data_IF_379260647461
#
_entry.id   IF_379260647461
#
_cell.length_a   1.000
_cell.length_b   1.000
_cell.length_c   1.000
_cell.angle_alpha   90.00
_cell.angle_beta   90.00
_cell.angle_gamma   90.00
#
_symmetry.space_group_name_H-M   'P 1'
#
loop_
_entity.id
_entity.type
_entity.pdbx_description
1 polymer ?
#
# COMPACT_ATOMS: atom_id res chain seq x y z
N UNK A 1 -18.47 -22.93 -31.58
CA UNK A 1 -18.75 -23.51 -30.08
C UNK A 1 -16.73 -24.12 -29.86
N UNK A 2 -15.87 -24.70 -30.37
CA UNK A 2 -14.48 -24.83 -30.25
C UNK A 2 -13.58 -23.56 -29.66
N UNK A 3 -13.95 -22.70 -30.62
CA UNK A 3 -13.26 -21.06 -30.75
C UNK A 3 -13.06 -20.45 -29.63
N UNK A 4 -14.81 -20.50 -29.56
CA UNK A 4 -15.36 -19.57 -28.59
C UNK A 4 -14.45 -20.17 -27.28
N UNK A 5 -14.70 -21.56 -26.91
CA UNK A 5 -14.18 -22.62 -25.38
C UNK A 5 -12.44 -21.62 -26.14
N UNK A 6 -11.76 -22.09 -26.80
CA UNK A 6 -10.69 -21.30 -26.72
C UNK A 6 -10.19 -19.99 -26.21
N UNK A 7 -10.97 -19.64 -26.78
CA UNK A 7 -10.59 -17.65 -26.54
C UNK A 7 -11.17 -17.13 -24.73
N UNK A 8 -12.13 -18.04 -24.54
CA UNK A 8 -12.31 -17.80 -23.10
C UNK A 8 -11.01 -18.54 -22.10
N UNK A 9 -10.73 -19.61 -22.17
CA UNK A 9 -9.47 -20.23 -22.02
C UNK A 9 -8.20 -19.12 -21.74
N UNK A 10 -8.15 -18.72 -22.96
CA UNK A 10 -7.03 -17.62 -23.10
C UNK A 10 -6.96 -16.47 -22.09
N UNK A 11 -8.36 -15.89 -22.45
CA UNK A 11 -8.54 -14.68 -21.75
C UNK A 11 -8.54 -15.16 -19.62
N UNK A 12 -9.33 -16.31 -18.97
CA UNK A 12 -8.89 -16.90 -17.96
C UNK A 12 -7.31 -17.01 -17.43
N UNK A 13 -6.73 -17.92 -19.17
CA UNK A 13 -5.18 -17.55 -18.29
C UNK A 13 -4.37 -16.21 -18.06
N UNK A 14 -4.81 -15.40 -18.78
CA UNK A 14 -4.09 -14.11 -18.88
C UNK A 14 -4.71 -13.29 -17.47
N UNK A 15 -5.92 -13.35 -17.03
CA UNK A 15 -6.27 -12.78 -15.78
C UNK A 15 -5.62 -13.10 -14.88
N UNK A 16 -5.53 -14.76 -14.25
CA UNK A 16 -4.64 -15.63 -13.33
C UNK A 16 -3.33 -15.10 -13.61
N UNK A 17 -2.39 -14.81 -14.68
CA UNK A 17 -1.09 -14.54 -14.87
C UNK A 17 -1.04 -13.24 -13.88
N UNK A 18 -1.79 -12.19 -14.77
CA UNK A 18 -1.76 -10.77 -14.16
C UNK A 18 -1.89 -10.83 -12.56
N UNK A 19 -2.95 -11.46 -12.26
CA UNK A 19 -3.22 -11.82 -10.66
C UNK A 19 -2.20 -12.16 -10.04
N UNK A 20 -1.62 -13.50 -10.40
CA UNK A 20 -0.27 -14.17 -9.81
C UNK A 20 0.68 -13.16 -10.31
N UNK A 21 1.46 -12.43 -10.77
CA UNK A 21 2.14 -11.88 -11.17
C UNK A 21 2.30 -9.93 -10.51
N UNK A 22 1.50 -9.84 -10.56
CA UNK A 22 0.41 -8.40 -9.42
C UNK A 22 0.75 -8.86 -8.28
N UNK A 23 0.57 -9.66 -7.75
CA UNK A 23 0.83 -10.21 -6.22
C UNK A 23 2.84 -10.93 -6.20
N UNK A 24 3.06 -11.50 -6.65
CA UNK A 24 4.29 -11.85 -6.75
C UNK A 24 4.87 -10.31 -6.43
N UNK A 25 4.93 -9.75 -7.32
CA UNK A 25 5.74 -8.46 -7.63
C UNK A 25 5.18 -7.23 -6.54
N UNK A 26 4.06 -7.05 -5.76
CA UNK A 26 3.81 -6.24 -4.57
C UNK A 26 4.64 -7.48 -3.16
N UNK A 27 4.83 -8.45 -3.40
CA UNK A 27 5.50 -9.11 -2.30
C UNK A 27 6.60 -8.55 -2.45
N UNK A 28 7.74 -8.84 -3.38
CA UNK A 28 8.70 -8.15 -3.75
C UNK A 28 9.33 -6.86 -3.75
N UNK A 29 7.85 -6.49 -3.94
CA UNK A 29 8.57 -4.72 -3.55
C UNK A 29 8.03 -4.32 -2.73
N UNK A 30 6.96 -5.11 -1.43
CA UNK A 30 6.73 -4.84 -0.10
C UNK A 30 8.19 -5.14 0.81
N UNK A 31 8.40 -6.13 0.65
CA UNK A 31 9.95 -6.52 1.32
C UNK A 31 10.69 -6.18 1.02
N UNK A 32 11.81 -5.48 -0.31
CA UNK A 32 12.26 -4.31 -0.50
C UNK A 32 12.08 -3.18 0.19
N UNK A 33 11.36 -2.71 -0.08
CA UNK A 33 11.04 -1.74 0.41
C UNK A 33 11.08 -1.63 2.00
N UNK A 34 10.16 -1.90 2.52
CA UNK A 34 10.39 -2.47 4.17
C UNK A 34 11.56 -2.18 4.54
N UNK A 35 12.59 -3.32 3.98
CA UNK A 35 13.83 -3.34 4.40
C UNK A 35 14.61 -2.40 4.31
N UNK A 36 14.44 -1.32 3.06
CA UNK A 36 14.81 -0.17 3.02
C UNK A 36 14.38 0.88 4.30
N UNK A 37 13.41 0.96 4.96
CA UNK A 37 12.89 1.47 5.77
C UNK A 37 13.13 1.05 6.92
N UNK A 38 13.48 -0.06 7.40
CA UNK A 38 14.20 -0.54 8.42
C UNK A 38 15.44 -0.05 8.83
N UNK A 39 16.43 -0.24 7.71
CA UNK A 39 17.63 0.10 7.42
C UNK A 39 17.90 1.43 7.59
N UNK A 40 17.15 2.54 7.30
CA UNK A 40 16.95 3.84 7.50
C UNK A 40 16.47 4.36 8.62
N UNK A 41 15.42 3.66 9.26
CA UNK A 41 15.15 3.73 10.79
C UNK A 41 16.24 3.70 11.50
N UNK A 42 17.11 2.42 11.27
CA UNK A 42 18.61 2.34 12.36
C UNK A 42 19.72 3.48 12.36
N UNK A 43 19.49 3.35 11.08
CA UNK A 43 20.51 4.74 10.35
C UNK A 43 20.51 5.88 11.22
N UNK A 44 19.20 6.04 11.18
CA UNK A 44 18.59 7.67 12.06
C UNK A 44 19.01 7.82 12.94
N UNK A 45 18.37 6.76 13.63
CA UNK A 45 17.99 6.52 14.90
C UNK A 45 16.45 6.69 15.16
N UNK A 46 15.90 6.57 14.18
CA UNK A 46 14.02 6.62 14.24
C UNK A 46 13.17 5.89 14.45
N UNK A 47 11.94 5.62 14.94
CA UNK A 47 11.05 4.28 15.22
C UNK A 47 10.48 4.03 13.78
N UNK A 48 10.82 2.62 13.30
CA UNK A 48 9.84 2.64 11.99
C UNK A 48 8.54 2.14 12.41
N UNK A 49 7.40 3.23 11.76
CA UNK A 49 6.18 2.88 11.65
C UNK A 49 6.01 2.46 10.37
N UNK A 50 5.15 1.23 10.68
CA UNK A 50 4.43 0.47 9.68
C UNK A 50 2.85 0.37 9.99
N UNK A 51 2.16 1.06 8.20
CA UNK A 51 1.04 1.38 8.20
C UNK A 51 0.36 0.35 7.03
N UNK A 52 -0.25 -0.74 7.47
CA UNK A 52 -1.20 -1.37 6.75
C UNK A 52 -0.72 -3.02 7.82
N UNK A 53 -1.37 -4.20 6.87
CA UNK A 53 -1.30 -5.27 7.74
C UNK A 53 -0.32 -6.17 7.68
N UNK A 54 0.76 -6.43 8.41
CA UNK A 54 2.08 -7.19 8.03
C UNK A 54 1.47 -9.06 8.56
N UNK A 55 0.02 -8.73 9.27
CA UNK A 55 -0.67 -10.29 10.03
C UNK A 55 -0.64 -10.93 8.84
N UNK A 56 -1.88 -10.14 8.31
CA UNK A 56 -2.72 -10.94 7.00
C UNK A 56 -2.08 -10.94 5.57
N UNK A 57 -1.95 -9.73 5.04
CA UNK A 57 -0.85 -9.20 3.53
C UNK A 57 -1.37 -10.06 2.30
N UNK A 58 -0.87 -11.00 1.74
CA UNK A 58 -1.67 -10.62 0.55
C UNK A 58 -2.49 -12.29 0.62
N UNK A 59 -3.64 -12.26 0.49
CA UNK A 59 -4.38 -13.45 0.26
C UNK A 59 -3.96 -14.44 -0.49
N UNK A 60 -3.36 -14.62 -1.57
CA UNK A 60 -2.68 -15.98 -2.14
C UNK A 60 -1.80 -16.47 -1.53
N UNK A 61 -0.59 -15.73 -1.02
CA UNK A 61 0.50 -15.94 0.52
C UNK A 61 0.18 -16.54 1.42
N UNK A 62 -1.26 -16.48 2.27
CA UNK A 62 -1.41 -16.30 3.93
C UNK A 62 -1.19 -17.53 4.32
N UNK A 63 -1.15 -18.39 3.71
CA UNK A 63 -0.39 -19.99 4.52
C UNK A 63 0.93 -19.94 4.22
N UNK A 64 1.51 -19.38 3.04
CA UNK A 64 3.37 -19.12 3.11
C UNK A 64 4.32 -18.00 3.98
N UNK A 65 3.22 -16.89 4.41
CA UNK A 65 3.60 -15.88 5.34
C UNK A 65 4.14 -16.37 6.41
N UNK A 66 3.45 -17.40 7.14
CA UNK A 66 4.19 -17.97 7.93
C UNK A 66 5.54 -18.77 7.59
N UNK A 67 6.03 -19.26 6.81
CA UNK A 67 7.27 -19.41 5.94
C UNK A 67 8.18 -18.29 5.50
N UNK A 68 7.38 -17.25 4.76
CA UNK A 68 8.56 -16.23 3.90
C UNK A 68 7.47 -14.88 4.65
N UNK A 69 7.49 -14.03 5.53
CA UNK A 69 6.98 -12.87 5.95
C UNK A 69 7.22 -12.12 4.86
N UNK A 70 6.21 -11.41 4.31
CA UNK A 70 6.42 -10.72 3.26
C UNK A 70 6.84 -9.24 3.62
N UNK A 71 6.41 -8.37 4.57
CA UNK A 71 7.52 -7.13 5.57
C UNK A 71 6.55 -7.76 6.83
N UNK A 72 7.43 -7.21 7.76
CA UNK A 72 6.85 -7.71 9.65
C UNK A 72 6.40 -6.56 10.11
N UNK A 73 5.98 -6.53 10.97
CA UNK A 73 5.65 -4.98 12.04
C UNK A 73 7.02 -3.88 12.31
N UNK A 74 6.54 -2.97 12.67
CA UNK A 74 7.85 -1.77 12.83
C UNK A 74 7.61 -2.29 14.54
N UNK A 75 8.55 -0.76 15.05
CA UNK A 75 8.47 -0.74 16.81
C UNK A 75 6.87 -0.39 16.97
N UNK A 76 6.50 0.73 15.72
CA UNK A 76 4.97 0.81 15.81
C UNK A 76 4.47 0.28 14.64
N UNK A 77 2.90 -0.22 14.72
CA UNK A 77 2.49 -0.89 13.70
C UNK A 77 0.94 -0.17 13.49
N UNK A 78 0.23 0.63 12.59
CA UNK A 78 -0.97 0.95 12.57
C UNK A 78 -1.43 -0.17 11.08
N UNK A 79 -2.63 -0.95 11.91
CA UNK A 79 -3.65 -1.90 10.82
C UNK A 79 -5.30 -1.49 10.49
N UNK A 80 -5.58 -0.98 9.56
CA UNK A 80 -7.33 -0.76 9.14
C UNK A 80 -7.98 -1.87 9.64
N UNK A 81 -7.67 -3.18 9.59
CA UNK A 81 -8.44 -4.09 10.49
C UNK A 81 -7.98 -4.78 11.25
N UNK A 82 -6.89 -4.31 12.16
CA UNK A 82 -6.20 -5.06 12.95
C UNK A 82 -6.09 -6.68 13.40
N UNK A 83 -4.84 -6.65 14.30
CA UNK A 83 -4.85 -8.52 14.72
C UNK A 83 -3.80 -7.88 15.64
N UNK A 84 -4.00 -9.51 16.42
CA UNK A 84 -4.19 -9.50 17.83
C UNK A 84 -2.55 -8.87 18.32
N UNK A 85 -1.87 -8.60 17.18
CA UNK A 85 -0.48 -7.78 17.54
C UNK A 85 -0.01 -6.23 17.04
N UNK A 86 -1.35 -5.90 16.42
CA UNK A 86 -1.28 -4.67 16.24
C UNK A 86 -2.42 -3.67 16.39
N UNK A 87 -2.30 -2.40 16.82
CA UNK A 87 -3.59 -0.90 17.03
C UNK A 87 -4.22 -1.56 15.39
N UNK A 88 -5.70 -1.26 15.84
CA UNK A 88 -6.58 -0.96 14.43
C UNK A 88 -6.45 0.57 14.24
N UNK A 89 -6.19 1.01 13.53
CA UNK A 89 -6.41 2.46 13.35
C UNK A 89 -6.86 3.06 12.15
N UNK A 90 -7.66 3.60 11.51
CA UNK A 90 -8.36 4.23 10.63
C UNK A 90 -7.17 5.32 9.84
N UNK A 91 -6.70 5.00 8.67
CA UNK A 91 -5.73 6.23 8.24
C UNK A 91 -6.51 7.64 8.19
N UNK A 92 -7.63 7.43 8.03
CA UNK A 92 -8.51 8.57 8.21
C UNK A 92 -9.21 9.14 9.73
N UNK A 93 -8.21 8.79 10.14
CA UNK A 93 -7.91 9.48 11.65
C UNK A 93 -6.87 10.36 12.12
N UNK A 94 -7.36 11.74 11.94
CA UNK A 94 -6.65 12.72 11.90
C UNK A 94 -5.64 13.03 13.42
N UNK A 95 -6.75 12.36 14.71
CA UNK A 95 -6.31 12.27 15.78
C UNK A 95 -5.23 11.39 16.00
N UNK A 96 -5.60 10.09 15.19
CA UNK A 96 -4.56 9.20 15.69
C UNK A 96 -3.22 9.93 15.06
N UNK A 97 -3.17 9.87 14.34
CA UNK A 97 -2.03 10.52 13.21
C UNK A 97 -1.43 11.76 14.25
N UNK A 98 -1.85 12.31 14.61
CA UNK A 98 -1.28 13.88 15.53
C UNK A 98 -0.76 13.52 16.52
N UNK A 99 -1.21 12.30 16.85
CA UNK A 99 -0.12 11.68 18.01
C UNK A 99 1.01 11.42 18.19
N UNK A 100 1.68 10.86 16.58
CA UNK A 100 2.58 10.77 16.28
C UNK A 100 3.67 11.97 16.16
N UNK A 101 4.88 12.17 17.27
CA UNK A 101 5.64 13.30 17.23
C UNK A 101 6.38 13.19 15.45
N UNK A 102 6.58 14.86 15.21
CA UNK A 102 7.15 15.34 14.30
C UNK A 102 8.78 14.66 13.91
N UNK A 103 8.77 14.57 12.47
CA UNK A 103 9.93 13.56 12.73
C UNK A 103 11.02 12.45 13.41
N UNK A 104 9.97 11.87 13.79
CA UNK A 104 10.75 10.67 14.70
C UNK A 104 10.32 9.43 14.09
N UNK A 105 10.06 9.36 12.94
CA UNK A 105 9.83 8.20 12.37
C UNK A 105 9.93 8.04 11.32
N UNK A 106 10.64 6.51 10.77
CA UNK A 106 10.67 6.06 9.19
C UNK A 106 9.60 5.77 8.80
N UNK A 107 8.67 5.77 8.09
CA UNK A 107 7.26 5.45 7.24
C UNK A 107 7.41 4.58 6.57
N UNK A 108 6.99 3.49 6.63
CA UNK A 108 6.40 2.36 5.52
C UNK A 108 5.01 2.13 5.83
N UNK A 109 4.38 1.97 4.41
CA UNK A 109 3.68 2.04 4.03
C UNK A 109 2.80 0.68 3.28
N UNK A 110 1.58 0.31 3.05
CA UNK A 110 1.50 -0.53 2.22
C UNK A 110 -0.27 -0.68 1.94
N UNK A 111 -0.67 -0.12 0.66
CA UNK A 111 -2.23 -0.47 0.08
C UNK A 111 -3.46 0.10 1.23
N UNK A 112 -2.68 1.03 2.01
CA UNK A 112 -3.45 1.69 3.02
C UNK A 112 -4.11 3.05 2.76
N UNK A 113 -3.18 3.47 1.79
CA UNK A 113 -3.18 5.41 1.58
C UNK A 113 -4.41 4.52 0.78
N UNK A 114 -4.77 3.94 -0.33
CA UNK A 114 -5.75 3.35 -1.36
C UNK A 114 -7.00 3.85 -0.43
N UNK A 115 -7.35 3.91 0.49
CA UNK A 115 -8.08 3.56 1.80
C UNK A 115 -8.32 5.23 2.49
N UNK A 116 -7.30 6.28 1.79
CA UNK A 116 -7.41 7.68 2.30
C UNK A 116 -8.69 8.34 1.76
N UNK A 117 -9.41 9.33 2.61
CA UNK A 117 -10.63 10.19 2.07
C UNK A 117 -10.11 11.14 1.33
N UNK A 118 -8.95 11.95 1.95
CA UNK A 118 -8.34 12.59 1.54
C UNK A 118 -6.67 12.31 1.41
N UNK A 119 -6.36 12.18 0.31
CA UNK A 119 -5.16 11.54 0.41
C UNK A 119 -3.37 12.95 0.60
N UNK A 120 -3.88 13.68 0.16
CA UNK A 120 -3.36 14.52 0.22
C UNK A 120 -2.73 15.73 1.61
N UNK A 121 -3.97 15.32 2.49
CA UNK A 121 -4.20 15.66 4.00
C UNK A 121 -3.38 13.81 4.06
N UNK A 122 -3.04 12.98 4.44
CA UNK A 122 -2.82 11.99 5.08
C UNK A 122 -1.44 12.12 4.46
N UNK A 123 -1.22 12.38 3.33
CA UNK A 123 -0.08 12.58 3.26
C UNK A 123 0.91 13.92 3.85
N UNK A 124 0.63 14.50 3.89
CA UNK A 124 1.20 15.62 4.74
C UNK A 124 1.42 15.60 6.40
N UNK A 125 0.00 15.09 6.74
CA UNK A 125 0.29 13.93 8.29
C UNK A 125 1.76 13.36 8.38
N UNK A 126 1.67 11.97 7.34
CA UNK A 126 3.06 11.35 6.54
C UNK A 126 4.61 12.09 7.18
N UNK A 127 4.25 12.81 6.21
CA UNK A 127 5.08 13.82 5.48
C UNK A 127 5.39 14.21 7.31
N UNK A 128 4.96 15.35 7.63
CA UNK A 128 5.25 15.76 9.04
C UNK A 128 5.85 14.65 10.16
N UNK A 129 5.05 13.62 10.26
CA UNK A 129 5.43 12.20 11.21
C UNK A 129 6.95 11.57 10.87
N UNK A 130 7.20 11.80 9.47
CA UNK A 130 8.76 10.85 8.61
C UNK A 130 9.76 11.88 8.77
N UNK A 131 9.41 13.42 8.73
CA UNK A 131 10.45 14.25 7.78
C UNK A 131 11.11 14.03 6.45
N UNK A 132 9.97 13.51 5.69
CA UNK A 132 9.89 13.15 4.50
C UNK A 132 11.02 11.62 4.41
N UNK A 133 11.13 10.85 5.54
CA UNK A 133 11.52 9.54 5.31
C UNK A 133 10.42 8.66 4.96
N UNK A 134 9.82 8.30 3.79
CA UNK A 134 8.40 7.69 3.91
C UNK A 134 8.97 6.65 2.06
N UNK A 135 8.54 5.55 2.65
CA UNK A 135 8.28 4.53 1.67
C UNK A 135 7.06 4.01 1.70
N UNK A 136 6.13 3.80 0.54
CA UNK A 136 5.06 3.40 -0.25
C UNK A 136 5.33 2.09 -0.83
N UNK A 137 4.89 0.55 -0.56
CA UNK A 137 5.07 -0.43 -1.54
C UNK A 137 3.18 -0.40 -2.29
N UNK A 138 2.56 0.72 -2.15
CA UNK A 138 1.31 0.88 -2.59
C UNK A 138 0.32 -0.28 -2.20
N UNK A 139 -0.45 -0.17 -3.35
CA UNK A 139 -1.64 -1.08 -3.22
C UNK A 139 -1.40 -2.21 -4.26
N UNK A 140 -2.57 -3.27 -4.99
CA UNK A 140 -2.47 -3.98 -5.79
C UNK A 140 -2.73 -2.80 -7.11
N UNK A 141 -1.91 -3.08 -8.58
CA UNK A 141 -1.93 -2.67 -9.31
C UNK A 141 -1.17 -3.19 -10.51
N UNK A 142 -2.76 -4.19 -11.04
CA UNK A 142 -2.32 -4.72 -12.34
C UNK A 142 -3.41 -4.23 -13.62
N UNK A 143 -3.67 -4.45 -14.57
CA UNK A 143 -4.55 -4.40 -15.66
C UNK A 143 -5.70 -4.65 -15.05
N UNK A 144 -5.86 -6.12 -14.97
CA UNK A 144 -7.16 -6.67 -14.59
C UNK A 144 -7.91 -5.82 -12.53
N UNK A 145 -7.00 -5.48 -11.89
CA UNK A 145 -7.32 -4.96 -10.43
C UNK A 145 -7.66 -3.18 -11.57
N UNK A 146 -7.28 -2.69 -12.29
CA UNK A 146 -7.67 -0.90 -12.54
C UNK A 146 -8.67 -1.20 -13.32
N UNK A 147 -9.19 -2.02 -13.86
CA UNK A 147 -9.90 -2.15 -14.60
C UNK A 147 -11.50 -3.11 -14.33
N UNK A 148 -11.12 -3.89 -13.34
CA UNK A 148 -12.41 -4.84 -13.26
C UNK A 148 -11.98 -5.18 -11.44
N UNK A 149 -10.76 -5.30 -10.88
CA UNK A 149 -11.07 -5.82 -9.71
C UNK A 149 -11.00 -4.87 -8.51
N UNK A 150 -10.76 -3.99 -8.70
CA UNK A 150 -10.93 -2.95 -7.95
C UNK A 150 -12.66 -2.56 -8.02
N UNK A 151 -13.49 -2.35 -9.10
CA UNK A 151 -14.75 -1.82 -9.20
C UNK A 151 -15.66 -3.68 -8.18
N UNK A 152 -15.17 -4.60 -8.65
CA UNK A 152 -15.58 -5.39 -8.23
C UNK A 152 -15.66 -5.84 -6.12
N UNK A 153 -14.51 -5.30 -5.76
CA UNK A 153 -13.82 -4.97 -4.60
C UNK A 153 -15.19 -4.28 -4.33
N UNK A 154 -15.11 -2.72 -4.73
CA UNK A 154 -15.93 -2.24 -4.31
C UNK A 154 -17.34 -2.24 -4.23
N UNK A 155 -17.88 -3.16 -4.93
CA UNK A 155 -19.18 -3.26 -4.88
C UNK A 155 -19.22 -4.36 -3.50
N UNK A 156 -18.37 -4.91 -2.88
CA UNK A 156 -18.54 -5.58 -1.35
C UNK A 156 -17.87 -4.45 -0.33
N UNK A 157 -17.03 -3.77 -0.84
CA UNK A 157 -16.64 -2.76 0.41
C UNK A 157 -17.10 -1.42 -0.21
N UNK A 158 -18.45 -0.78 -0.32
CA UNK A 158 -18.50 0.89 -0.54
C UNK A 158 -18.18 1.84 0.14
N UNK A 159 -17.67 2.42 -1.04
CA UNK A 159 -17.26 4.01 -0.60
C UNK A 159 -15.46 3.78 0.46
N UNK A 160 -14.71 2.66 0.05
CA UNK A 160 -13.75 2.15 0.72
C UNK A 160 -12.50 2.52 0.12
N UNK A 161 -12.38 2.12 -0.89
CA UNK A 161 -11.49 1.94 -1.87
C UNK A 161 -11.11 3.28 -3.29
N UNK A 162 -10.54 4.37 -2.97
CA UNK A 162 -10.38 5.77 -3.42
C UNK A 162 -9.73 5.59 -4.14
N UNK A 163 -8.46 5.14 -4.50
CA UNK A 163 -7.04 5.72 -4.74
C UNK A 163 -6.28 4.32 -5.11
N UNK A 164 -5.92 4.33 -6.56
CA UNK A 164 -4.27 3.50 -6.88
C UNK A 164 -3.45 4.00 -6.68
N UNK A 165 -2.38 3.12 -5.67
CA UNK A 165 -1.13 3.54 -5.12
C UNK A 165 0.15 2.86 -5.99
N UNK A 166 0.51 3.71 -6.35
CA UNK A 166 2.18 2.65 -7.35
C UNK A 166 3.13 2.85 -6.24
N UNK A 167 3.96 1.89 -6.18
CA UNK A 167 5.26 1.90 -4.98
C UNK A 167 5.97 3.74 -5.02
N UNK A 168 6.60 3.95 -4.15
CA UNK A 168 7.42 4.81 -4.33
C UNK A 168 8.44 4.59 -3.09
N UNK A 169 9.29 5.50 -2.91
CA UNK A 169 9.99 5.77 -1.94
C UNK A 169 11.08 7.75 -1.69
N UNK A 170 9.93 8.18 -1.18
CA UNK A 170 10.13 9.76 -0.68
C UNK A 170 12.00 10.35 -0.93
N UNK A 171 12.42 9.42 -0.71
CA UNK A 171 14.31 9.84 -0.65
C UNK A 171 14.76 10.16 -1.92
N UNK A 172 14.00 9.58 -3.04
CA UNK A 172 14.35 9.74 -4.27
C UNK A 172 13.34 11.50 -4.67
N UNK A 173 14.07 12.14 -5.03
CA UNK A 173 13.62 13.85 -4.74
C UNK A 173 12.88 13.65 -6.29
N UNK A 174 11.77 13.28 -6.46
CA UNK A 174 10.82 12.24 -7.61
C UNK A 174 9.02 13.12 -7.29
N UNK A 175 8.34 13.41 -8.22
CA UNK A 175 6.93 13.91 -8.28
C UNK A 175 6.65 12.09 -8.41
N UNK A 176 5.71 11.70 -7.42
CA UNK A 176 4.71 10.86 -7.47
C UNK A 176 3.16 10.70 -7.96
N UNK A 177 2.90 9.60 -7.86
CA UNK A 177 1.24 9.73 -8.38
C UNK A 177 0.64 8.75 -8.00
N UNK A 178 -0.85 9.04 -7.93
CA UNK A 178 -2.05 7.98 -7.04
C UNK A 178 -2.96 8.30 -8.18
N UNK A 179 -3.45 7.14 -8.68
CA UNK A 179 -4.90 7.27 -9.62
C UNK A 179 -5.80 7.56 -8.96
N UNK A 180 -6.78 8.25 -9.36
CA UNK A 180 -8.24 8.64 -8.93
C UNK A 180 -9.24 7.07 -9.08
N UNK A 181 -9.85 6.46 -8.78
CA UNK A 181 -10.48 5.21 -8.69
C UNK A 181 -11.78 5.63 -9.26
N UNK A 182 -12.31 5.55 -10.10
CA UNK A 182 -14.03 5.65 -10.20
C UNK A 182 -14.27 7.18 -10.59
N UNK A 183 -13.26 7.67 -10.99
CA UNK A 183 -13.53 9.10 -11.73
C UNK A 183 -12.19 8.95 -12.87
N UNK A 184 -12.68 9.04 -13.85
CA UNK A 184 -11.68 8.97 -14.83
C UNK A 184 -10.79 9.92 -15.17
N UNK A 185 -9.44 9.20 -15.52
CA UNK A 185 -8.29 9.91 -15.59
C UNK A 185 -7.47 11.01 -14.99
N UNK A 186 -8.16 11.34 -13.27
CA UNK A 186 -7.57 12.05 -12.58
C UNK A 186 -6.28 11.85 -11.95
N UNK A 187 -5.43 11.91 -12.28
CA UNK A 187 -4.02 11.78 -10.74
C UNK A 187 -4.00 12.73 -10.02
N UNK A 188 -3.51 12.08 -8.61
CA UNK A 188 -2.92 13.44 -7.69
C UNK A 188 -1.78 12.91 -7.48
N UNK A 189 -1.29 14.31 -7.48
CA UNK A 189 0.90 13.99 -7.80
C UNK A 189 0.88 14.20 -6.56
N UNK A 190 2.04 13.23 -5.57
CA UNK A 190 1.95 13.17 -4.22
C UNK A 190 3.77 13.46 -4.53
N UNK A 191 3.93 14.94 -3.28
CA UNK A 191 5.23 15.78 -3.57
C UNK A 191 5.89 15.48 -2.37
N UNK A 192 6.81 15.10 -2.05
CA UNK A 192 7.79 14.53 -0.98
C UNK A 192 9.06 15.49 -1.07
N UNK A 193 9.02 16.71 -1.09
CA UNK A 193 10.29 17.32 -1.61
C UNK A 193 10.89 17.39 0.30
N UNK A 194 12.13 17.44 0.70
CA UNK A 194 12.76 17.23 1.73
C UNK A 194 12.35 18.91 1.73
N UNK A 195 12.46 18.86 3.42
CA UNK A 195 12.41 20.18 4.12
C UNK A 195 14.28 20.28 4.36
#
# INVERSE_FOLDING_TARGET
>A
MRKVTIFLLILLFIIIYESLYSSINRYFNSTKLFNKAKKIAKRKNKKLLVIGDPCIGNVIFNKLQKAIPNYQHGDVTIDLYGCSKCEKVDINDEYILNMYENNNYVVFETGTLSFSKNIEKTIKEIKRISGGDFFSSGGTYSYYWEYIGSKIYSLKYPDTLKYMIYPFDSTKNRIYKAKKLFNDRDYVYLKFNAM
#
